data_IF_846999128297
#
_entry.id   IF_846999128297
#
_cell.length_a   1.000
_cell.length_b   1.000
_cell.length_c   1.000
_cell.angle_alpha   90.00
_cell.angle_beta   90.00
_cell.angle_gamma   90.00
#
_symmetry.space_group_name_H-M   'P 1'
#
loop_
_entity.id
_entity.type
_entity.pdbx_description
1 polymer ?
#
# COMPACT_ATOMS: atom_id res chain seq x y z
N UNK A 1 -1.59 13.26 -19.05
CA UNK A 1 -0.54 12.37 -19.43
C UNK A 1 -0.47 11.25 -20.81
N UNK A 2 0.69 10.95 -20.90
CA UNK A 2 0.31 9.80 -22.10
C UNK A 2 0.98 8.72 -21.43
N UNK A 3 0.50 8.15 -19.95
CA UNK A 3 0.86 7.50 -18.67
C UNK A 3 0.21 6.25 -19.63
N UNK A 4 -1.42 6.19 -19.83
CA UNK A 4 -2.19 5.30 -20.54
C UNK A 4 -1.71 4.53 -21.45
N UNK A 5 -1.48 5.34 -22.73
CA UNK A 5 -0.68 5.12 -23.89
C UNK A 5 0.69 4.35 -23.70
N UNK A 6 1.32 4.98 -22.96
CA UNK A 6 2.44 3.88 -22.85
C UNK A 6 2.02 2.33 -22.17
N UNK A 7 1.80 2.87 -21.26
CA UNK A 7 1.27 1.55 -20.74
C UNK A 7 0.98 0.21 -21.69
N UNK A 8 -0.78 0.78 -22.74
CA UNK A 8 -0.85 -0.31 -23.47
C UNK A 8 0.07 -0.56 -24.66
N UNK A 9 0.58 0.60 -25.45
CA UNK A 9 2.07 -0.29 -25.85
C UNK A 9 3.07 -1.07 -25.18
N UNK A 10 3.03 -1.07 -24.21
CA UNK A 10 3.51 -2.18 -23.47
C UNK A 10 2.86 -3.56 -22.99
N UNK A 11 1.40 -3.82 -23.40
CA UNK A 11 0.44 -4.60 -23.53
C UNK A 11 0.19 -4.96 -22.09
N UNK A 12 0.20 -3.66 -21.15
CA UNK A 12 -0.18 -3.57 -20.23
C UNK A 12 -2.29 -3.35 -20.33
N UNK A 13 -2.97 -4.10 -19.35
CA UNK A 13 -4.61 -3.59 -19.16
C UNK A 13 -4.78 -2.09 -18.63
N UNK A 14 -5.38 -1.47 -19.08
CA UNK A 14 -5.32 0.28 -18.59
C UNK A 14 -6.90 0.08 -18.59
N UNK A 15 -7.58 0.33 -17.07
CA UNK A 15 -8.13 0.63 -16.56
C UNK A 15 -8.81 2.26 -16.45
N UNK A 16 -9.93 3.10 -17.18
CA UNK A 16 -10.47 4.19 -16.76
C UNK A 16 -11.47 3.91 -15.66
N UNK A 17 -10.56 4.95 -14.76
CA UNK A 17 -11.87 5.06 -13.66
C UNK A 17 -12.67 6.19 -13.30
N UNK A 18 -13.50 6.85 -13.70
CA UNK A 18 -13.97 8.06 -13.54
C UNK A 18 -14.05 8.44 -11.89
N UNK A 19 -14.04 7.95 -10.59
CA UNK A 19 -13.84 8.61 -9.84
C UNK A 19 -12.26 8.89 -9.38
N UNK A 20 -12.16 9.58 -8.94
CA UNK A 20 -10.38 10.57 -8.63
C UNK A 20 -10.13 9.74 -7.52
N UNK A 21 -9.23 8.93 -7.40
CA UNK A 21 -8.25 8.68 -5.99
C UNK A 21 -7.63 7.83 -5.95
N UNK A 22 -6.73 7.42 -5.02
CA UNK A 22 -5.82 7.00 -5.07
C UNK A 22 -6.70 5.34 -4.50
N UNK A 23 -6.75 5.40 -4.11
CA UNK A 23 -7.92 4.02 -3.30
C UNK A 23 -8.63 3.72 -4.38
N UNK A 24 -9.48 4.33 -5.00
CA UNK A 24 -10.34 4.69 -5.87
C UNK A 24 -9.91 3.65 -6.85
N UNK A 25 -8.75 4.24 -7.64
CA UNK A 25 -8.00 3.25 -9.28
C UNK A 25 -7.75 1.86 -8.49
N UNK A 26 -7.20 2.28 -7.26
CA UNK A 26 -6.56 0.77 -6.84
C UNK A 26 -7.87 -0.09 -7.03
N UNK A 27 -8.96 -0.33 -5.96
CA UNK A 27 -9.85 -1.23 -5.65
C UNK A 27 -10.01 -1.21 -7.21
N UNK A 28 -11.23 -0.27 -8.45
CA UNK A 28 -10.97 -1.00 -9.28
C UNK A 28 -9.82 -1.52 -10.36
N UNK A 29 -8.50 -1.30 -10.16
CA UNK A 29 -7.87 -2.25 -10.63
C UNK A 29 -7.60 -4.02 -10.55
N UNK A 30 -7.57 -3.49 -8.92
CA UNK A 30 -7.33 -5.33 -8.26
C UNK A 30 -9.35 -5.86 -8.48
N UNK A 31 -10.06 -5.38 -8.74
CA UNK A 31 -11.36 -5.82 -9.08
C UNK A 31 -10.78 -6.30 -10.50
N UNK A 32 -10.69 -5.99 -11.30
CA UNK A 32 -10.21 -6.17 -12.37
C UNK A 32 -8.89 -7.66 -13.04
N UNK A 33 -8.89 -7.73 -11.85
CA UNK A 33 -7.61 -8.50 -11.81
C UNK A 33 -8.58 -10.29 -11.33
N UNK A 34 -7.62 -11.19 -12.14
CA UNK A 34 -7.84 -12.54 -12.22
C UNK A 34 -6.86 -13.56 -11.65
N UNK A 35 -5.90 -13.10 -10.84
CA UNK A 35 -4.99 -13.42 -10.43
C UNK A 35 -5.14 -14.07 -9.19
N UNK A 36 -4.63 -15.18 -8.92
CA UNK A 36 -4.56 -15.81 -7.35
C UNK A 36 -4.14 -14.87 -6.18
N UNK A 37 -3.03 -14.90 -6.23
CA UNK A 37 -2.03 -13.52 -5.77
C UNK A 37 -2.10 -12.19 -6.55
N UNK A 38 -1.80 -10.67 -5.85
CA UNK A 38 -1.81 -9.77 -6.60
C UNK A 38 -0.65 -9.03 -6.01
N UNK A 39 -0.06 -8.17 -6.63
CA UNK A 39 0.71 -7.35 -6.19
C UNK A 39 0.90 -5.87 -6.71
N UNK A 40 0.22 -4.85 -5.85
CA UNK A 40 0.52 -3.65 -6.31
C UNK A 40 1.59 -3.03 -5.58
N UNK A 41 1.80 -2.02 -6.72
CA UNK A 41 3.19 -0.98 -6.35
C UNK A 41 2.34 0.59 -7.10
N UNK A 42 3.49 1.13 -6.50
CA UNK A 42 3.32 2.54 -7.40
C UNK A 42 4.34 2.60 -8.83
N UNK A 43 3.44 3.31 -10.24
CA UNK A 43 4.13 3.11 -11.20
C UNK A 43 5.28 4.20 -11.14
N UNK A 44 6.45 4.45 -10.44
CA UNK A 44 6.77 5.93 -10.42
C UNK A 44 8.04 5.45 -10.22
N UNK A 45 8.99 4.24 -10.80
CA UNK A 45 10.12 3.87 -10.41
C UNK A 45 10.81 3.73 -8.88
N UNK A 46 10.18 4.26 -8.12
CA UNK A 46 10.19 4.15 -6.92
C UNK A 46 10.83 2.38 -6.24
N UNK A 47 10.55 1.44 -6.54
CA UNK A 47 10.95 0.43 -6.49
C UNK A 47 11.33 -0.49 -7.55
N UNK A 48 11.94 -1.79 -7.37
CA UNK A 48 12.71 -2.58 -8.09
C UNK A 48 11.25 -3.77 -8.35
N UNK A 49 10.96 -3.91 -9.41
CA UNK A 49 9.87 -4.61 -9.52
C UNK A 49 10.04 -6.27 -9.89
N UNK A 50 11.52 -5.91 -9.76
CA UNK A 50 12.72 -7.49 -10.21
C UNK A 50 12.75 -8.36 -8.74
N UNK A 51 12.77 -8.03 -7.95
CA UNK A 51 12.43 -8.47 -6.39
C UNK A 51 10.78 -9.13 -6.25
N UNK A 52 10.04 -8.46 -7.04
CA UNK A 52 9.07 -9.58 -6.25
C UNK A 52 8.76 -11.32 -6.56
N UNK A 53 9.73 -11.94 -6.77
CA UNK A 53 9.61 -13.13 -5.99
C UNK A 53 9.41 -13.17 -4.52
N UNK A 54 10.09 -12.92 -3.46
CA UNK A 54 10.05 -12.74 -2.04
C UNK A 54 8.05 -12.85 -1.86
N UNK A 55 7.52 -12.01 -2.41
CA UNK A 55 6.25 -11.45 -2.06
C UNK A 55 5.28 -12.99 -2.46
N UNK A 56 5.67 -13.22 -3.70
CA UNK A 56 5.07 -14.48 -4.02
C UNK A 56 5.22 -15.70 -3.16
N UNK A 57 6.29 -16.24 -2.66
CA UNK A 57 6.94 -16.97 -1.63
C UNK A 57 6.42 -16.91 -0.51
N UNK A 58 6.10 -16.08 0.22
CA UNK A 58 4.99 -15.50 1.41
C UNK A 58 3.93 -16.07 1.33
N UNK A 59 3.42 -15.76 0.55
CA UNK A 59 1.83 -16.03 -0.50
C UNK A 59 1.84 -17.38 -0.62
N UNK A 60 2.71 -17.88 -1.13
CA UNK A 60 3.08 -19.32 -1.12
C UNK A 60 2.72 -20.26 0.50
N UNK A 61 3.55 -19.93 0.85
CA UNK A 61 3.96 -20.06 2.32
C UNK A 61 2.90 -19.95 3.08
N UNK A 62 1.65 -19.30 2.82
CA UNK A 62 0.43 -19.03 3.25
C UNK A 62 0.11 -17.69 4.06
N UNK A 63 1.11 -16.83 3.97
CA UNK A 63 0.52 -15.83 4.32
C UNK A 63 -0.94 -15.00 3.23
N UNK A 64 -1.25 -14.57 4.27
CA UNK A 64 -2.56 -13.50 3.34
C UNK A 64 -2.01 -12.40 2.75
N UNK A 65 -1.22 -11.60 3.59
CA UNK A 65 -1.46 -10.24 2.61
C UNK A 65 0.66 -10.24 3.19
N UNK A 66 1.32 -9.27 2.31
CA UNK A 66 3.20 -9.26 2.40
C UNK A 66 3.09 -8.02 2.32
N UNK A 67 3.69 -7.40 3.74
CA UNK A 67 4.01 -5.66 3.15
C UNK A 67 5.08 -5.36 2.81
N UNK A 68 5.72 -4.37 2.00
CA UNK A 68 6.60 -4.32 1.69
C UNK A 68 7.40 -3.51 3.00
N UNK A 69 8.93 -3.21 3.22
CA UNK A 69 8.97 -2.23 4.92
C UNK A 69 10.53 -1.76 4.04
N UNK A 70 10.10 0.05 3.77
CA UNK A 70 10.90 0.16 3.30
C UNK A 70 12.27 0.64 4.39
N UNK A 71 11.92 0.92 5.86
CA UNK A 71 12.95 0.96 6.98
C UNK A 71 13.97 -0.35 7.22
N UNK A 72 13.06 -1.61 6.87
CA UNK A 72 14.00 -2.60 7.10
C UNK A 72 15.11 -2.45 5.83
N UNK A 73 14.35 -2.66 4.59
CA UNK A 73 14.99 -2.57 3.32
C UNK A 73 16.33 -1.60 2.69
N UNK A 74 15.57 -0.50 3.15
CA UNK A 74 16.55 1.15 3.40
C UNK A 74 16.11 1.85 2.13
N UNK A 75 16.02 3.59 2.87
CA UNK A 75 15.39 4.80 1.86
C UNK A 75 16.73 5.10 1.57
N UNK A 76 16.93 5.21 0.04
CA UNK A 76 18.07 6.01 -0.88
C UNK A 76 17.89 7.59 -0.68
N UNK A 77 18.85 8.05 -0.75
CA UNK A 77 19.12 9.95 -0.80
C UNK A 77 18.10 10.38 -1.66
N UNK A 78 17.12 10.95 -0.81
CA UNK A 78 15.84 12.06 -1.45
C UNK A 78 15.00 10.89 -2.21
N UNK A 79 14.49 9.89 -1.54
CA UNK A 79 13.65 8.97 -1.72
C UNK A 79 12.10 9.16 -0.67
N UNK A 80 12.39 10.00 0.08
CA UNK A 80 11.37 9.88 1.29
C UNK A 80 11.74 11.44 1.85
N UNK A 81 10.97 12.83 2.04
CA UNK A 81 10.93 13.98 2.94
C UNK A 81 11.42 13.19 3.87
N UNK A 82 12.20 14.25 5.03
CA UNK A 82 12.16 14.05 6.53
C UNK A 82 11.27 13.69 7.27
N UNK A 83 10.30 14.63 7.32
CA UNK A 83 9.02 14.68 7.83
C UNK A 83 8.18 13.37 7.85
N UNK A 84 8.15 12.73 6.45
CA UNK A 84 7.64 11.30 6.28
C UNK A 84 8.52 10.13 6.76
N UNK A 85 9.81 10.23 6.86
CA UNK A 85 10.39 9.22 7.52
C UNK A 85 10.59 8.65 8.91
N UNK A 86 10.87 10.30 9.53
CA UNK A 86 11.28 10.15 10.76
C UNK A 86 9.97 10.20 11.68
N UNK A 87 9.02 11.05 11.60
CA UNK A 87 7.58 11.30 12.16
C UNK A 87 6.54 10.47 11.87
N UNK A 88 6.32 11.09 10.30
CA UNK A 88 4.66 10.96 9.88
C UNK A 88 4.78 9.28 9.61
N UNK A 89 5.80 8.49 9.11
CA UNK A 89 5.19 6.90 8.85
C UNK A 89 5.42 5.88 10.18
N UNK A 90 6.67 6.24 10.33
CA UNK A 90 6.32 5.87 12.13
C UNK A 90 5.90 6.06 13.27
N UNK A 91 5.18 7.46 13.45
CA UNK A 91 3.94 7.78 14.32
C UNK A 91 2.52 6.88 13.63
N UNK A 92 2.31 7.23 12.51
CA UNK A 92 1.50 6.36 11.98
C UNK A 92 1.40 5.24 12.16
N UNK A 93 2.37 4.07 11.71
CA UNK A 93 2.67 2.74 11.84
C UNK A 93 2.72 2.36 13.48
N UNK A 94 3.40 3.02 14.02
CA UNK A 94 3.21 2.94 15.67
C UNK A 94 1.58 2.53 16.13
N UNK A 95 1.02 3.89 16.11
CA UNK A 95 -0.72 4.00 16.17
C UNK A 95 -1.39 2.64 15.53
N UNK A 96 -1.03 2.38 14.51
CA UNK A 96 -1.60 1.16 13.64
C UNK A 96 -1.53 -0.23 14.96
N UNK A 97 -0.16 -0.34 14.88
CA UNK A 97 0.54 -1.56 15.70
C UNK A 97 -0.51 -1.60 17.28
N UNK A 98 -0.33 -0.63 17.63
CA UNK A 98 -1.09 -0.39 19.04
C UNK A 98 -2.34 -0.49 19.21
N UNK A 99 -3.49 -0.12 17.94
CA UNK A 99 -4.38 -0.50 17.74
C UNK A 99 -5.15 -1.23 17.51
N UNK A 100 -4.24 -1.97 16.61
CA UNK A 100 -4.45 -3.21 15.93
C UNK A 100 -3.82 -4.73 16.16
N UNK A 101 -2.98 -4.23 17.34
CA UNK A 101 -2.26 -5.46 17.90
C UNK A 101 -1.27 -6.45 16.81
N UNK A 102 -0.50 -5.49 15.96
CA UNK A 102 0.25 -6.26 14.81
C UNK A 102 1.57 -5.89 14.99
N UNK A 103 2.51 -6.18 14.45
CA UNK A 103 3.81 -6.04 14.25
C UNK A 103 4.57 -5.14 12.73
N UNK A 104 3.60 -5.00 12.24
CA UNK A 104 3.79 -3.60 10.59
C UNK A 104 4.48 -2.75 11.03
N UNK A 105 5.63 -2.73 10.76
CA UNK A 105 6.75 -1.97 10.81
C UNK A 105 6.33 -0.49 9.77
N UNK A 106 5.93 -0.88 8.76
CA UNK A 106 5.61 -0.12 7.53
C UNK A 106 3.80 -0.07 6.74
N UNK A 107 3.24 0.48 7.69
CA UNK A 107 1.97 0.78 7.41
C UNK A 107 1.90 0.97 5.80
N UNK A 108 2.45 2.34 5.32
CA UNK A 108 2.53 2.99 4.21
C UNK A 108 2.98 2.37 2.90
N UNK A 109 4.18 1.23 3.16
CA UNK A 109 4.77 0.57 2.01
C UNK A 109 3.96 0.78 0.75
N UNK A 110 3.97 0.79 -0.33
CA UNK A 110 3.41 1.39 -1.49
C UNK A 110 3.30 -0.09 -2.65
N UNK A 111 4.13 -0.96 -2.25
CA UNK A 111 4.98 -2.41 -2.70
C UNK A 111 4.57 -2.93 -1.72
N UNK A 112 3.50 -3.99 -1.92
CA UNK A 112 2.10 -4.65 -1.38
C UNK A 112 1.62 -5.93 -2.11
N UNK A 113 1.86 -7.75 -1.08
CA UNK A 113 1.01 -8.14 -1.91
C UNK A 113 -0.25 -8.85 -1.09
N UNK A 114 -1.29 -9.24 -1.69
CA UNK A 114 -2.08 -10.07 -0.83
C UNK A 114 -2.51 -11.49 -1.42
N UNK A 115 -3.59 -12.25 -1.47
CA UNK A 115 -4.56 -13.39 -1.72
C UNK A 115 -5.37 -12.58 -1.88
N UNK A 116 -6.44 -12.78 -3.84
CA UNK A 116 -7.60 -12.16 -4.17
C UNK A 116 -8.74 -12.14 -2.70
N UNK A 117 -8.69 -13.77 -2.31
CA UNK A 117 -8.82 -14.25 -0.81
C UNK A 117 -9.29 -13.25 0.01
N UNK A 118 -7.84 -12.82 0.35
CA UNK A 118 -7.92 -12.05 1.38
C UNK A 118 -8.52 -10.22 1.45
N UNK A 119 -8.57 -10.07 0.09
CA UNK A 119 -8.59 -8.65 -0.79
C UNK A 119 -10.65 -8.37 -0.58
N UNK A 120 -10.84 -9.77 -0.75
CA UNK A 120 -12.48 -10.27 -0.96
C UNK A 120 -13.23 -10.07 0.37
N UNK A 121 -12.43 -10.80 1.67
CA UNK A 121 -12.72 -10.72 2.81
C UNK A 121 -12.24 -9.44 3.59
N UNK A 122 -11.96 -8.86 3.65
CA UNK A 122 -11.42 -7.42 3.93
C UNK A 122 -12.17 -6.58 3.47
N UNK A 123 -12.37 -6.32 2.36
CA UNK A 123 -13.38 -5.26 1.31
C UNK A 123 -13.04 -3.70 1.74
N UNK A 124 -11.85 -3.59 1.39
CA UNK A 124 -11.72 -1.88 1.68
C UNK A 124 -12.30 -1.25 0.70
N UNK A 125 -12.97 -0.07 1.46
CA UNK A 125 -14.08 1.41 0.76
C UNK A 125 -13.34 2.99 0.93
N UNK A 126 -11.98 3.10 1.22
CA UNK A 126 -11.49 3.92 1.24
C UNK A 126 -10.95 4.39 -0.04
N UNK A 127 -11.53 5.62 -0.48
CA UNK A 127 -11.20 6.35 -1.74
C UNK A 127 -9.88 7.14 -2.51
N UNK A 128 -9.26 7.45 -1.11
CA UNK A 128 -8.09 8.56 -0.97
C UNK A 128 -7.00 7.41 -1.04
N UNK A 129 -6.09 8.44 -0.09
CA UNK A 129 -4.46 8.18 0.57
C UNK A 129 -4.50 6.86 1.72
N UNK A 130 -5.56 7.57 2.32
CA UNK A 130 -6.12 6.15 3.87
C UNK A 130 -6.25 4.63 3.30
N UNK A 131 -6.99 4.53 2.47
CA UNK A 131 -6.54 3.19 1.82
C UNK A 131 -5.54 1.86 1.80
N UNK A 132 -4.41 3.11 1.79
CA UNK A 132 -2.93 2.21 2.08
C UNK A 132 -3.39 1.81 3.87
N UNK A 133 -3.62 2.41 4.89
CA UNK A 133 -3.66 2.24 6.42
C UNK A 133 -5.08 0.70 6.43
N UNK A 134 -6.53 1.30 5.80
CA UNK A 134 -7.37 0.47 5.60
C UNK A 134 -7.10 -0.82 5.29
N UNK A 135 -6.13 -1.01 4.28
CA UNK A 135 -5.92 -2.34 4.15
C UNK A 135 -5.05 -3.33 5.06
N UNK A 136 -4.01 -2.30 5.85
CA UNK A 136 -3.08 -3.24 6.91
C UNK A 136 -4.09 -3.50 8.02
N UNK A 137 -5.09 -2.30 8.30
CA UNK A 137 -6.19 -2.34 9.58
C UNK A 137 -7.23 -3.53 9.53
N UNK A 138 -7.53 -3.41 8.40
CA UNK A 138 -8.86 -4.32 7.74
C UNK A 138 -8.36 -5.93 8.32
N UNK A 139 -6.73 -6.02 7.05
CA UNK A 139 -6.72 -7.30 7.55
C UNK A 139 -6.22 -8.20 9.06
N UNK A 140 -5.90 -7.11 10.01
CA UNK A 140 -5.25 -7.30 11.20
C UNK A 140 -7.06 -7.52 11.99
N UNK A 141 -8.04 -6.95 11.68
CA UNK A 141 -9.49 -6.81 12.62
C UNK A 141 -9.43 -8.40 11.91
N UNK A 142 -9.45 -9.10 10.94
CA UNK A 142 -9.93 -10.03 10.45
C UNK A 142 -9.27 -11.35 10.80
N UNK A 143 -8.10 -11.32 11.70
CA UNK A 143 -6.82 -12.02 11.62
C UNK A 143 -5.75 -12.55 10.88
N UNK A 144 -6.26 -11.94 9.56
CA UNK A 144 -5.39 -12.41 8.40
C UNK A 144 -3.40 -12.45 8.61
N UNK A 145 -2.76 -13.48 8.14
CA UNK A 145 -1.75 -13.92 8.46
C UNK A 145 -0.84 -12.84 7.39
N UNK A 146 -0.33 -11.57 7.87
CA UNK A 146 0.48 -10.66 7.31
C UNK A 146 1.78 -10.89 7.90
N UNK A 147 2.82 -10.57 6.67
CA UNK A 147 4.42 -10.35 7.10
C UNK A 147 4.72 -8.93 6.37
N UNK A 148 6.41 -9.02 6.86
CA UNK A 148 6.96 -7.82 5.83
C UNK A 148 8.14 -8.58 5.28
N UNK A 149 8.88 -7.57 4.62
CA UNK A 149 9.89 -8.20 3.78
C UNK A 149 10.38 -6.82 3.54
N UNK A 150 11.66 -6.63 3.56
CA UNK A 150 12.53 -5.56 3.17
C UNK A 150 12.11 -5.29 1.92
N UNK A 151 12.48 -4.13 1.80
CA UNK A 151 12.91 -3.10 0.51
C UNK A 151 13.04 -1.96 0.17
N UNK A 152 13.62 -1.93 -0.73
CA UNK A 152 14.80 -0.53 -1.03
C UNK A 152 13.54 0.64 -1.39
N UNK A 153 13.31 1.43 -1.06
CA UNK A 153 12.73 2.81 -1.87
C UNK A 153 13.91 3.95 -2.27
N UNK A 154 13.58 4.14 -4.15
CA UNK A 154 14.38 5.11 -4.71
C UNK A 154 13.63 6.03 -4.79
N UNK A 155 14.60 7.00 -4.75
CA UNK A 155 13.63 8.85 -5.55
C UNK A 155 12.40 8.18 -7.12
N UNK A 156 10.80 8.93 -6.75
CA UNK A 156 10.44 8.70 -7.95
C UNK A 156 11.08 9.44 -8.97
N UNK A 157 10.86 8.72 -10.21
CA UNK A 157 11.12 9.40 -11.49
C UNK A 157 10.11 10.18 -11.74
N UNK A 158 9.18 10.93 -11.10
CA UNK A 158 8.38 11.96 -11.21
C UNK A 158 8.82 13.04 -11.41
N UNK A 159 8.40 14.11 -12.66
CA UNK A 159 8.69 15.16 -12.38
C UNK A 159 7.76 16.37 -12.09
N UNK A 160 7.11 15.71 -11.56
CA UNK A 160 5.99 16.42 -10.90
C UNK A 160 5.51 16.51 -9.10
N UNK A 161 5.30 17.23 -8.52
CA UNK A 161 4.76 17.33 -7.40
C UNK A 161 4.15 16.10 -6.71
N UNK A 162 4.52 15.26 -5.67
CA UNK A 162 3.85 14.45 -5.21
C UNK A 162 2.18 14.52 -4.77
N UNK A 163 1.53 13.63 -4.73
CA UNK A 163 -0.58 14.11 -5.26
C UNK A 163 -0.25 14.16 -3.39
N UNK A 164 0.10 13.65 -2.54
CA UNK A 164 0.52 13.04 -1.06
C UNK A 164 0.50 14.95 -0.15
N UNK A 165 -0.93 15.65 0.38
CA UNK A 165 -0.87 16.51 1.26
C UNK A 165 -0.31 15.97 2.44
N UNK A 166 0.45 16.17 3.49
CA UNK A 166 1.03 15.66 4.47
C UNK A 166 0.35 15.98 5.53
N UNK A 167 -0.11 17.18 5.97
CA UNK A 167 -1.35 17.39 6.95
C UNK A 167 -2.72 17.02 6.76
N UNK A 168 -3.05 16.76 5.94
CA UNK A 168 -4.91 16.40 5.58
C UNK A 168 -4.58 14.82 5.13
N UNK A 169 -3.85 14.28 4.51
CA UNK A 169 -3.97 12.69 4.52
C UNK A 169 -3.45 12.54 5.72
N UNK A 170 -2.26 12.77 6.66
CA UNK A 170 -2.06 12.30 8.06
C UNK A 170 -3.24 12.53 8.88
N UNK A 171 -4.12 13.71 8.95
CA UNK A 171 -5.12 13.54 9.68
C UNK A 171 -6.20 12.39 9.16
N UNK A 172 -6.20 12.58 8.03
CA UNK A 172 -7.29 11.22 7.26
C UNK A 172 -7.00 9.79 7.78
N UNK A 173 -5.52 9.48 8.00
CA UNK A 173 -5.70 7.92 7.90
C UNK A 173 -5.45 7.94 9.90
N UNK A 174 -5.46 8.60 10.64
CA UNK A 174 -5.99 9.21 12.12
C UNK A 174 -6.97 9.05 12.31
N UNK A 175 -7.74 9.70 11.25
CA UNK A 175 -9.33 9.44 11.59
C UNK A 175 -10.06 7.92 11.40
N UNK A 176 -9.28 7.53 10.24
CA UNK A 176 -9.83 6.43 9.80
C UNK A 176 -9.19 5.72 10.90
N UNK A 177 -8.68 5.34 11.04
CA UNK A 177 -7.84 4.01 12.18
C UNK A 177 -8.35 4.33 13.37
N UNK A 178 -8.76 5.16 14.16
CA UNK A 178 -9.35 5.31 15.39
C UNK A 178 -10.94 4.96 14.64
N UNK A 179 -11.24 5.42 13.96
CA UNK A 179 -13.01 4.70 13.57
C UNK A 179 -13.03 3.55 13.36
N UNK A 180 -12.26 2.63 12.51
CA UNK A 180 -12.13 0.88 12.51
C UNK A 180 -11.67 0.54 13.93
N UNK A 181 -10.94 1.06 15.02
CA UNK A 181 -10.91 0.86 15.91
C UNK A 181 -11.96 0.70 16.84
N UNK A 182 -13.30 1.46 16.73
CA UNK A 182 -14.14 1.51 17.08
C UNK A 182 -15.27 0.72 16.99
N UNK A 183 -15.43 0.57 15.57
CA UNK A 183 -16.29 -0.23 14.97
C UNK A 183 -15.67 -2.07 15.26
N UNK A 184 -14.30 -2.21 16.00
CA UNK A 184 -14.08 -3.21 15.73
C UNK A 184 -14.86 -4.38 17.33
N UNK A 185 -14.94 -3.14 18.39
CA UNK A 185 -15.41 -3.51 19.70
C UNK A 185 -17.14 -4.19 19.74
#
# INVERSE_FOLDING_TARGET
DNSALVAKNNRADVIQVSQKGYGSALRHGIEHCNGKYIIMGDADDSYNFLELSLFIERLQAGYDMVMGNRFAGGITKGAMPWLHRYVGNPFLSSLGRFLFKNNIGDFHCGLRAFTKKCYNIINPQCNGMEFASELVALASIHQMRICEIPVTLYPDGRKRRPHLRSWRDGFRHMVLLYSLYLLRN
#
